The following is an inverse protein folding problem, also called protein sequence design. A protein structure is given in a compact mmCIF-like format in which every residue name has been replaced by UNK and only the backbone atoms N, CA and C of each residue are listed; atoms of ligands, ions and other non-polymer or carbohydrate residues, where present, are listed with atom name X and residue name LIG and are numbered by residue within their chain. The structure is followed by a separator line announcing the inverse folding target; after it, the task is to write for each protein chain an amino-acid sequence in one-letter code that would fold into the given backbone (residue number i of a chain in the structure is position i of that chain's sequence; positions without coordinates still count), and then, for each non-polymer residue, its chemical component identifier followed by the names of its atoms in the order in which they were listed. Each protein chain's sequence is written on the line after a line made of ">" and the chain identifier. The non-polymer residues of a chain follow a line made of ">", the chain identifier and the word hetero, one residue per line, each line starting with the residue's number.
data_IF_063906112496
#
_entry.id   IF_063906112496
#
_cell.length_a   1.000
_cell.length_b   1.000
_cell.length_c   1.000
_cell.angle_alpha   90.00
_cell.angle_beta   90.00
_cell.angle_gamma   90.00
#
_symmetry.space_group_name_H-M   'P 1'
#
loop_
_entity.id
_entity.type
_entity.pdbx_description
1 polymer ?
#
# COMPACT_ATOMS: atom_id res chain seq x y z
N UNK A 1 -13.20 -8.77 -7.85
CA UNK A 1 -11.42 -8.39 -7.86
C UNK A 1 -11.93 -7.41 -6.48
N UNK A 2 -11.05 -7.59 -5.64
CA UNK A 2 -11.38 -7.65 -4.37
C UNK A 2 -11.19 -5.95 -3.65
N UNK A 3 -11.58 -5.53 -2.37
CA UNK A 3 -12.29 -3.99 -2.13
C UNK A 3 -10.55 -3.38 -1.62
N UNK A 4 -9.22 -4.24 -1.32
CA UNK A 4 -7.55 -4.01 -1.02
C UNK A 4 -7.25 -3.45 -2.32
N UNK A 5 -8.07 -4.29 -3.44
CA UNK A 5 -7.00 -4.60 -5.11
C UNK A 5 -7.23 -3.37 -5.75
N UNK A 6 -8.49 -2.28 -5.53
CA UNK A 6 -8.92 -1.20 -5.86
C UNK A 6 -7.85 0.01 -5.03
N UNK A 7 -7.75 -0.45 -4.16
CA UNK A 7 -6.80 0.88 -3.37
C UNK A 7 -5.54 0.88 -3.57
N UNK A 8 -4.86 -0.58 -3.37
CA UNK A 8 -3.68 -0.90 -4.11
C UNK A 8 -3.38 0.16 -5.52
N UNK A 9 -4.38 -0.39 -6.54
CA UNK A 9 -3.97 0.22 -7.89
C UNK A 9 -4.04 2.06 -8.06
N UNK A 10 -5.25 2.43 -7.30
CA UNK A 10 -5.05 3.99 -6.81
C UNK A 10 -3.93 4.39 -6.51
N UNK A 11 -3.51 3.81 -5.33
CA UNK A 11 -2.16 4.06 -4.70
C UNK A 11 -1.11 4.00 -5.89
N UNK A 12 -0.78 2.68 -6.44
CA UNK A 12 0.13 2.26 -7.64
C UNK A 12 -0.08 3.54 -8.96
N UNK A 13 -1.02 4.08 -9.37
CA UNK A 13 -1.46 4.57 -10.10
C UNK A 13 -0.43 6.31 -9.75
N UNK A 14 -1.25 6.70 -8.39
CA UNK A 14 -0.59 7.89 -7.81
C UNK A 14 1.22 8.17 -7.94
N UNK A 15 1.56 6.78 -7.64
CA UNK A 15 2.86 6.49 -7.72
C UNK A 15 3.67 7.00 -8.69
N UNK A 16 3.01 6.18 -9.79
CA UNK A 16 3.40 6.42 -11.16
C UNK A 16 3.51 7.62 -11.83
N UNK A 17 2.20 8.49 -11.08
CA UNK A 17 2.32 10.08 -11.82
C UNK A 17 3.59 11.11 -11.23
N UNK A 18 4.22 10.18 -10.10
CA UNK A 18 4.59 11.59 -9.49
C UNK A 18 6.28 10.62 -9.86
N UNK A 19 6.72 9.53 -10.33
CA UNK A 19 7.69 8.92 -10.46
C UNK A 19 7.93 7.51 -11.28
N UNK A 20 8.76 7.89 -12.42
CA UNK A 20 9.12 7.03 -12.92
C UNK A 20 9.90 5.29 -12.59
N UNK A 21 10.53 5.48 -11.33
CA UNK A 21 10.87 4.28 -11.12
C UNK A 21 9.94 3.81 -9.92
N UNK A 22 8.62 4.35 -9.50
CA UNK A 22 7.83 3.60 -8.47
C UNK A 22 7.84 2.06 -8.65
N UNK A 23 8.29 1.24 -7.64
CA UNK A 23 8.39 0.41 -6.97
C UNK A 23 6.89 -0.56 -6.21
N UNK A 24 6.36 -1.25 -6.11
CA UNK A 24 5.62 -1.87 -5.38
C UNK A 24 6.42 -3.33 -4.58
N UNK A 25 6.26 -2.80 -3.17
CA UNK A 25 6.50 -3.77 -2.08
C UNK A 25 5.69 -4.56 -1.18
N UNK A 26 5.41 -6.22 -1.81
CA UNK A 26 4.47 -6.65 -0.76
C UNK A 26 5.20 -7.69 0.36
N UNK A 27 4.45 -7.44 1.45
CA UNK A 27 5.24 -8.39 2.81
C UNK A 27 4.12 -9.73 2.89
N UNK A 28 5.23 -10.87 2.50
CA UNK A 28 4.10 -12.42 2.36
C UNK A 28 4.62 -13.34 3.49
N UNK A 29 3.94 -13.78 4.27
CA UNK A 29 3.90 -14.63 5.48
C UNK A 29 4.72 -16.33 5.00
N UNK A 30 4.27 -16.40 3.87
CA UNK A 30 5.02 -18.04 3.39
C UNK A 30 5.41 -17.94 1.64
N UNK A 31 6.21 -18.64 1.40
CA UNK A 31 6.88 -18.47 -0.13
C UNK A 31 5.00 -19.06 -1.06
N UNK A 32 4.27 -19.81 -0.58
CA UNK A 32 2.85 -20.24 -0.85
C UNK A 32 2.24 -18.69 -1.27
N UNK A 33 1.99 -18.14 -0.44
CA UNK A 33 1.00 -16.91 -0.34
C UNK A 33 1.87 -15.92 -1.25
N UNK A 34 3.06 -15.81 -1.37
CA UNK A 34 4.25 -14.89 -1.97
C UNK A 34 3.91 -15.46 -3.59
N UNK A 35 3.89 -16.50 -3.88
CA UNK A 35 3.96 -16.69 -5.55
C UNK A 35 2.26 -16.78 -6.07
N UNK A 36 0.96 -17.05 -4.56
CA UNK A 36 -0.03 -16.86 -4.79
C UNK A 36 -0.43 -14.90 -5.57
N UNK A 37 0.55 -14.18 -4.63
CA UNK A 37 0.21 -13.07 -5.11
C UNK A 37 1.26 -12.43 -5.95
N UNK A 38 2.37 -13.03 -6.43
CA UNK A 38 2.92 -12.71 -7.98
C UNK A 38 2.02 -13.29 -9.14
N UNK A 39 1.13 -13.99 -9.36
CA UNK A 39 0.31 -14.54 -10.28
C UNK A 39 -0.65 -13.56 -10.19
N UNK A 40 -1.15 -12.87 -8.87
CA UNK A 40 -2.04 -11.95 -9.03
C UNK A 40 -1.55 -10.98 -9.50
N UNK A 41 -0.68 -10.16 -9.17
CA UNK A 41 0.06 -9.06 -10.06
C UNK A 41 0.32 -8.82 -11.40
N UNK A 42 0.85 -9.85 -11.82
CA UNK A 42 0.55 -10.19 -13.27
C UNK A 42 0.03 -10.05 -14.19
N UNK A 43 -1.15 -10.54 -13.38
CA UNK A 43 -2.71 -10.16 -13.95
C UNK A 43 -3.25 -8.61 -14.11
N UNK A 44 -2.84 -8.09 -12.87
CA UNK A 44 -2.93 -6.39 -13.30
C UNK A 44 -2.21 -5.59 -13.95
N UNK A 45 -0.81 -6.61 -14.57
CA UNK A 45 -0.07 -5.64 -15.54
C UNK A 45 -0.26 -3.99 -15.15
N UNK A 46 0.21 -3.66 -14.08
CA UNK A 46 0.51 -2.26 -13.28
C UNK A 46 0.93 -1.45 -13.96
N UNK A 47 2.48 -2.25 -15.01
CA UNK A 47 4.12 -1.58 -15.34
C UNK A 47 4.89 -1.12 -14.19
N UNK A 48 4.51 -1.54 -13.44
CA UNK A 48 5.18 -1.34 -11.69
C UNK A 48 5.70 -2.87 -11.37
N UNK A 49 7.17 -2.43 -11.07
CA UNK A 49 8.00 -4.02 -10.76
C UNK A 49 7.73 -3.85 -9.14
N UNK A 50 7.76 -5.59 -8.73
CA UNK A 50 7.24 -5.96 -7.26
C UNK A 50 8.24 -6.77 -6.79
N UNK A 51 8.72 -6.35 -5.59
CA UNK A 51 9.55 -6.69 -4.57
C UNK A 51 8.94 -7.93 -3.42
N UNK A 52 8.56 -8.60 -3.28
CA UNK A 52 8.39 -9.74 -2.65
C UNK A 52 9.19 -9.91 -1.40
N UNK A 53 8.38 -9.54 -0.18
CA UNK A 53 9.71 -10.04 1.14
C UNK A 53 9.30 -10.99 1.68
N UNK A 54 9.45 -12.05 1.96
CA UNK A 54 9.05 -13.12 3.09
C UNK A 54 9.72 -13.05 4.16
N UNK A 55 8.53 -13.12 5.13
CA UNK A 55 8.59 -12.52 6.98
C UNK A 55 8.39 -13.40 7.32
N UNK A 56 8.64 -14.56 7.98
CA UNK A 56 8.12 -15.70 8.59
C UNK A 56 7.45 -15.06 9.79
N UNK A 57 6.66 -15.12 10.89
CA UNK A 57 6.36 -14.94 12.09
C UNK A 57 5.50 -13.77 12.05
N UNK A 58 4.70 -13.75 10.89
CA UNK A 58 3.64 -12.33 10.62
C UNK A 58 4.37 -10.74 10.61
N UNK A 59 5.98 -10.73 11.45
CA UNK A 59 5.84 -8.95 11.02
C UNK A 59 6.44 -8.25 9.92
N UNK A 60 5.49 -7.37 10.04
CA UNK A 60 5.27 -6.79 8.48
C UNK A 60 6.19 -5.09 8.74
N UNK A 61 6.30 -4.20 10.00
CA UNK A 61 7.12 -3.36 10.14
C UNK A 61 8.42 -3.69 9.82
N UNK A 62 9.08 -4.46 10.23
CA UNK A 62 10.60 -4.59 10.92
C UNK A 62 11.34 -5.16 9.20
N UNK A 63 10.62 -5.89 8.54
CA UNK A 63 11.40 -5.91 7.04
C UNK A 63 11.19 -5.14 6.39
N UNK A 64 10.02 -4.54 6.00
CA UNK A 64 9.66 -3.22 5.11
C UNK A 64 10.57 -2.42 5.55
N UNK A 65 11.20 -1.74 7.26
CA UNK A 65 11.67 -0.67 7.53
C UNK A 65 12.91 -1.26 6.75
N UNK A 66 13.66 -2.35 7.13
CA UNK A 66 15.51 -2.92 6.68
C UNK A 66 15.11 -2.38 5.02
N UNK A 67 14.16 -2.90 4.42
CA UNK A 67 14.20 -2.88 3.29
C UNK A 67 14.33 -1.15 2.48
N UNK A 68 13.49 -0.88 3.27
CA UNK A 68 13.75 0.91 3.23
C UNK A 68 15.02 1.20 2.83
N UNK A 69 16.06 1.04 4.40
CA UNK A 69 17.31 0.91 4.89
C UNK A 69 18.22 0.72 3.76
N UNK A 70 17.63 -0.79 2.85
CA UNK A 70 19.12 -0.86 2.13
C UNK A 70 18.50 -0.39 0.96
N UNK A 71 17.15 0.35 0.30
CA UNK A 71 17.30 1.47 -0.77
C UNK A 71 17.89 2.67 -0.79
N UNK A 72 17.43 3.26 0.42
CA UNK A 72 18.27 4.54 0.88
C UNK A 72 19.40 4.76 0.93
N UNK A 73 20.47 3.55 1.28
CA UNK A 73 21.91 3.66 1.45
C UNK A 73 22.84 3.33 0.08
N UNK A 74 21.47 2.37 -0.98
CA UNK A 74 21.62 2.47 -2.14
C UNK A 74 21.99 3.71 -3.23
N UNK A 75 20.73 4.43 -3.03
CA UNK A 75 20.41 5.85 -3.82
C UNK A 75 20.59 6.35 -3.62
N UNK A 76 21.25 6.75 -1.62
CA UNK A 76 21.53 7.95 -1.74
C UNK A 76 20.65 9.12 -1.91
N UNK A 77 19.55 9.64 -1.73
CA UNK A 77 18.25 9.84 -2.37
C UNK A 77 17.31 9.85 -1.29
N UNK A 78 16.17 10.65 -0.89
CA UNK A 78 15.37 10.75 -0.27
C UNK A 78 14.05 9.54 -0.99
N UNK A 79 13.54 8.63 -0.29
CA UNK A 79 12.17 7.93 -0.42
C UNK A 79 10.50 8.32 -0.50
N UNK A 80 10.06 8.29 -1.36
CA UNK A 80 8.61 8.57 -1.25
C UNK A 80 7.95 6.98 -1.04
N UNK A 81 7.33 6.56 0.28
CA UNK A 81 6.66 5.94 0.91
C UNK A 81 5.10 6.06 0.42
N UNK A 82 4.57 5.58 -0.73
CA UNK A 82 3.03 6.05 -0.80
C UNK A 82 2.26 4.88 -0.38
N UNK A 83 1.53 5.09 0.88
CA UNK A 83 0.87 4.25 1.59
C UNK A 83 -0.84 3.98 0.74
N UNK A 84 -1.43 3.19 0.73
CA UNK A 84 -2.61 3.22 -0.21
C UNK A 84 -3.67 3.07 1.21
N UNK A 85 -4.51 3.88 1.87
CA UNK A 85 -5.36 4.00 2.88
C UNK A 85 -6.58 3.73 2.69
N UNK A 86 -7.05 2.51 3.49
CA UNK A 86 -8.68 2.81 3.72
C UNK A 86 -9.76 3.29 4.73
N UNK A 87 -9.99 4.16 4.16
CA UNK A 87 -10.60 5.30 4.74
C UNK A 87 -12.08 4.65 4.98
N UNK A 88 -12.34 4.19 6.42
CA UNK A 88 -13.59 3.55 6.61
C UNK A 88 -14.99 4.83 6.57
N UNK A 89 -16.25 4.49 7.01
CA UNK A 89 -17.26 5.78 6.58
C UNK A 89 -17.23 6.26 7.94
N UNK A 90 -16.49 5.85 9.73
CA UNK A 90 -16.43 6.49 10.38
C UNK A 90 -14.52 6.27 11.38
N UNK A 91 -14.19 7.46 11.09
CA UNK A 91 -12.95 8.16 12.03
C UNK A 91 -12.98 7.24 13.48
N UNK A 92 -13.69 6.58 14.22
CA UNK A 92 -13.77 6.04 15.28
C UNK A 92 -13.19 4.45 15.19
N UNK A 93 -13.92 3.75 14.69
CA UNK A 93 -13.14 2.30 14.09
C UNK A 93 -11.99 2.48 13.86
N UNK A 94 -11.65 3.41 13.11
CA UNK A 94 -9.75 3.12 13.06
C UNK A 94 -8.69 3.13 14.19
N UNK A 95 -9.20 3.84 14.83
CA UNK A 95 -8.77 3.76 16.53
C UNK A 95 -8.11 2.73 17.23
N UNK A 96 -9.20 1.71 17.41
CA UNK A 96 -9.56 0.39 18.04
C UNK A 96 -9.20 -0.74 17.31
N UNK A 97 -8.62 -0.85 16.19
CA UNK A 97 -8.63 -2.29 14.80
C UNK A 97 -7.31 -1.98 14.16
N UNK A 98 -6.32 -1.00 13.84
CA UNK A 98 -5.88 -0.86 12.89
C UNK A 98 -4.20 -0.78 13.41
N UNK A 99 -3.83 -1.45 14.84
CA UNK A 99 -2.74 -1.07 15.01
C UNK A 99 -1.47 -1.16 14.39
N UNK A 100 -0.97 -1.92 13.25
CA UNK A 100 0.26 -1.83 12.46
C UNK A 100 0.34 -1.26 11.98
N UNK A 101 -0.52 -0.07 10.76
CA UNK A 101 -0.55 1.10 10.49
C UNK A 101 0.03 2.54 11.03
N UNK A 102 -1.06 2.67 11.70
CA UNK A 102 -0.53 3.63 12.99
C UNK A 102 1.20 3.85 13.26
N UNK A 103 1.50 2.40 13.56
CA UNK A 103 2.94 2.26 14.49
C UNK A 103 4.00 1.72 12.85
N UNK A 104 3.34 2.10 11.91
CA UNK A 104 3.98 1.86 10.41
C UNK A 104 4.36 3.14 10.28
N UNK A 105 3.25 4.54 10.15
CA UNK A 105 3.46 5.58 10.22
C UNK A 105 4.25 6.33 10.95
N UNK A 106 3.86 6.34 12.56
CA UNK A 106 4.81 6.49 13.33
C UNK A 106 6.64 6.08 12.83
N UNK A 107 6.90 5.02 12.37
CA UNK A 107 8.22 4.46 12.65
C UNK A 107 8.89 4.97 11.39
N UNK A 108 7.90 5.65 10.12
CA UNK A 108 8.61 6.32 8.96
C UNK A 108 8.46 7.55 9.28
N UNK A 109 7.65 8.20 10.33
CA UNK A 109 8.06 9.79 10.42
C UNK A 109 9.29 9.88 10.85
N UNK A 110 9.23 9.03 12.07
CA UNK A 110 10.61 9.43 12.77
C UNK A 110 12.04 8.99 11.64
N UNK A 111 11.91 8.82 10.48
CA UNK A 111 13.09 8.53 9.97
C UNK A 111 13.61 9.41 8.61
N UNK A 112 14.98 9.81 8.96
CA UNK A 112 15.60 10.88 8.05
C UNK A 112 15.60 10.03 6.22
N UNK A 113 15.22 11.37 5.28
CA UNK A 113 15.30 11.12 3.93
C UNK A 113 13.95 10.14 3.60
N UNK A 114 12.89 10.02 4.60
CA UNK A 114 11.40 9.00 4.12
C UNK A 114 10.42 10.37 3.98
N UNK A 115 10.04 10.39 3.24
CA UNK A 115 8.39 10.98 2.90
C UNK A 115 7.42 9.74 2.83
N UNK A 116 6.20 10.02 3.70
CA UNK A 116 4.90 9.55 3.25
C UNK A 116 4.04 10.05 2.49
N UNK A 117 3.39 9.64 1.48
CA UNK A 117 2.05 9.79 1.51
C UNK A 117 1.16 8.98 1.53
N UNK A 118 -0.19 9.51 2.30
CA UNK A 118 -1.19 8.82 2.35
C UNK A 118 -2.13 9.07 0.53
N UNK A 119 -2.18 7.84 0.10
CA UNK A 119 -3.57 8.06 -0.77
C UNK A 119 -5.04 6.97 -0.33
N UNK A 120 -5.76 8.57 0.34
CA UNK A 120 -6.93 7.91 0.86
C UNK A 120 -7.75 7.18 -0.18
N UNK A 121 -8.32 5.83 0.28
CA UNK A 121 -9.26 4.90 -0.97
C UNK A 121 -10.74 5.19 -0.20
N UNK A 122 -11.86 6.19 -0.87
CA UNK A 122 -12.73 6.75 -0.47
C UNK A 122 -13.96 5.99 -0.75
N UNK A 123 -14.28 4.84 -0.49
CA UNK A 123 -15.46 4.35 -1.09
C UNK A 123 -17.33 5.29 -1.48
N UNK A 124 -17.31 6.63 -2.22
CA UNK A 124 -18.10 6.77 -2.46
C UNK A 124 -19.22 5.65 -3.23
N UNK A 125 -20.01 5.35 -2.99
CA UNK A 125 -21.17 4.32 -2.92
C UNK A 125 -21.62 4.43 -4.73
N UNK A 126 -20.96 3.23 -5.16
CA UNK A 126 -21.82 2.56 -6.96
C UNK A 126 -22.86 2.24 -6.40
N UNK A 127 -23.39 2.34 -5.20
CA UNK A 127 -24.49 1.68 -4.65
C UNK A 127 -25.72 3.24 -4.76
N UNK A 128 -25.19 4.69 -4.55
CA UNK A 128 -25.93 5.64 -4.33
C UNK A 128 -25.83 6.03 -5.75
N UNK A 129 -25.00 5.95 -6.80
CA UNK A 129 -24.78 6.36 -8.07
C UNK A 129 -25.59 5.30 -9.07
N UNK A 130 -25.82 3.75 -8.77
CA UNK A 130 -26.98 3.06 -9.47
C UNK A 130 -28.24 3.44 -8.54
N UNK A 131 -28.42 4.57 -7.43
CA UNK A 131 -29.68 4.28 -6.90
C UNK A 131 -30.23 5.65 -7.41
N UNK A 132 -29.35 6.84 -7.99
CA UNK A 132 -29.69 8.53 -8.33
C UNK A 132 -29.45 8.37 -9.74
N UNK A 133 -29.04 7.38 -10.13
CA UNK A 133 -29.27 7.12 -12.17
C UNK A 133 -31.07 5.74 -12.30
N UNK A 134 -31.69 5.67 -11.53
CA UNK A 134 -32.64 4.70 -10.86
C UNK A 134 -33.68 5.91 -10.52
N UNK A 135 -33.57 6.64 -9.96
CA UNK A 135 -34.65 8.13 -9.80
C UNK A 135 -34.96 9.01 -10.87
N UNK A 136 -33.93 8.71 -12.40
CA UNK A 136 -34.02 9.93 -12.98
C UNK A 136 -34.71 8.71 -14.58
#
# INVERSE_FOLDING_TARGET
>A
MARIDRAALQAIAFARSISRNAKAVHISTSDASAEEFRRRWQRWNTGVSLDIIVSPYRSLIVPLLRYIDAIVKSEQQPITVVLAEFVPRHWWEWILHSQTATRLKAALLFRPHTIVIDVPYHFEDTADLARRAKDR
#
